data_IF_097884436183
#
_entry.id   IF_097884436183
#
_cell.length_a   1.000
_cell.length_b   1.000
_cell.length_c   1.000
_cell.angle_alpha   90.00
_cell.angle_beta   90.00
_cell.angle_gamma   90.00
#
_symmetry.space_group_name_H-M   'P 1'
#
loop_
_entity.id
_entity.type
_entity.pdbx_description
1 polymer ?
#
# COMPACT_ATOMS: atom_id res chain seq x y z
N UNK A 1 -5.77 -1.57 -1.21
CA UNK A 1 -5.52 -3.15 -1.54
C UNK A 1 -5.83 -3.94 -1.08
N UNK A 2 -5.65 -5.58 -0.89
CA UNK A 2 -4.82 -6.53 0.09
C UNK A 2 -5.29 -7.21 -0.98
N UNK A 3 -4.51 -8.39 -1.43
CA UNK A 3 -4.26 -8.83 -2.17
C UNK A 3 -4.01 -10.53 -1.50
N UNK A 4 -4.61 -11.43 -1.64
CA UNK A 4 -4.03 -12.86 -0.85
C UNK A 4 -4.17 -14.22 -2.63
N UNK A 5 -2.53 -14.62 -2.45
CA UNK A 5 -2.44 -15.78 -3.22
C UNK A 5 -2.66 -16.96 -3.02
N UNK A 6 -3.68 -17.83 -3.62
CA UNK A 6 -4.06 -18.95 -2.57
C UNK A 6 -2.66 -20.17 -2.88
N UNK A 7 -1.53 -19.52 -3.01
CA UNK A 7 -0.22 -20.71 -3.37
C UNK A 7 0.52 -19.89 -2.03
N UNK A 8 -0.09 -19.07 -1.44
CA UNK A 8 1.09 -18.35 -0.04
C UNK A 8 -0.35 -18.50 1.22
N UNK A 9 0.64 -18.59 2.16
CA UNK A 9 -0.15 -18.74 3.76
C UNK A 9 -0.25 -17.17 4.15
N UNK A 10 0.06 -16.53 3.15
CA UNK A 10 -0.36 -14.74 3.38
C UNK A 10 -0.70 -13.59 2.63
N UNK A 11 -1.09 -12.84 3.05
CA UNK A 11 -1.78 -11.78 2.18
C UNK A 11 -0.62 -10.28 2.29
N UNK A 12 -0.50 -9.57 1.09
CA UNK A 12 -0.02 -8.33 0.63
C UNK A 12 -0.87 -7.52 0.55
N UNK A 13 -0.38 -5.76 0.59
CA UNK A 13 -1.22 -5.00 0.49
C UNK A 13 -0.67 -3.89 -0.01
N UNK A 14 -1.42 -3.03 -0.93
CA UNK A 14 -0.80 -2.05 -1.96
C UNK A 14 -1.95 -1.13 -1.16
N UNK A 15 -1.24 -0.01 -0.54
CA UNK A 15 -2.04 1.17 -0.09
C UNK A 15 -1.01 2.51 -0.33
N UNK A 16 -2.51 3.06 -0.75
CA UNK A 16 -2.03 4.67 -0.67
C UNK A 16 -2.15 5.63 0.16
N UNK A 17 -1.26 5.90 0.83
CA UNK A 17 -1.55 6.71 1.97
C UNK A 17 -1.38 8.45 1.84
N UNK A 18 -1.92 9.10 2.66
CA UNK A 18 -2.61 10.64 2.17
C UNK A 18 -1.63 10.89 2.65
N UNK A 19 -1.12 12.16 1.65
CA UNK A 19 -0.01 13.01 1.83
C UNK A 19 0.34 13.91 3.32
N UNK A 20 -0.98 13.96 3.25
CA UNK A 20 -0.76 14.89 4.88
C UNK A 20 -0.65 14.28 6.41
N UNK A 21 -1.53 12.82 6.09
CA UNK A 21 -1.20 11.89 7.18
C UNK A 21 0.13 11.31 7.26
N UNK A 22 1.03 10.97 6.40
CA UNK A 22 2.44 10.26 5.97
C UNK A 22 3.24 11.18 7.10
N UNK A 23 3.05 12.71 6.09
CA UNK A 23 3.75 13.67 6.69
C UNK A 23 3.53 14.03 8.39
N UNK A 24 2.57 13.92 8.69
CA UNK A 24 2.63 14.14 9.86
C UNK A 24 2.99 13.01 10.90
N UNK A 25 2.72 11.70 10.32
CA UNK A 25 3.18 10.62 11.12
C UNK A 25 4.68 10.57 10.70
N UNK A 26 5.51 10.82 10.02
CA UNK A 26 7.13 11.26 9.69
C UNK A 26 7.45 12.13 10.42
N UNK A 27 6.88 12.99 10.97
CA UNK A 27 7.28 14.42 11.72
C UNK A 27 7.40 13.45 13.17
N UNK A 28 6.26 13.23 13.26
CA UNK A 28 5.82 12.56 15.03
C UNK A 28 6.92 11.56 15.44
N UNK A 29 7.01 10.42 14.18
CA UNK A 29 7.78 9.63 14.35
C UNK A 29 9.48 9.83 14.23
N UNK A 30 9.83 11.15 14.26
CA UNK A 30 11.12 12.15 14.17
C UNK A 30 11.91 11.63 12.67
N UNK A 31 11.39 10.92 11.42
CA UNK A 31 11.86 10.04 10.50
C UNK A 31 12.19 11.27 9.15
N UNK A 32 13.65 11.62 8.71
CA UNK A 32 13.91 12.53 8.17
C UNK A 32 13.26 12.06 6.30
N UNK A 33 12.68 12.32 5.64
CA UNK A 33 12.59 12.29 4.23
C UNK A 33 12.88 13.57 3.37
N UNK A 34 13.40 12.83 2.36
CA UNK A 34 13.34 14.08 1.01
C UNK A 34 12.20 13.96 0.24
N UNK A 35 11.39 13.15 0.03
CA UNK A 35 10.62 12.84 -1.14
C UNK A 35 9.58 11.78 -0.53
N UNK A 36 8.42 12.12 -0.91
CA UNK A 36 7.12 11.62 -0.30
C UNK A 36 7.67 9.60 -0.98
N UNK A 37 8.35 9.56 -1.96
CA UNK A 37 8.95 8.02 -2.38
C UNK A 37 9.24 7.62 -1.61
N UNK A 38 10.57 8.22 -1.12
CA UNK A 38 11.11 7.44 0.18
C UNK A 38 10.36 7.42 1.20
N UNK A 39 9.43 8.53 1.83
CA UNK A 39 8.74 8.18 2.94
C UNK A 39 7.79 7.19 2.75
N UNK A 40 7.12 6.27 1.77
CA UNK A 40 6.76 5.38 0.72
C UNK A 40 7.38 4.03 1.18
N UNK A 41 8.82 3.96 0.55
CA UNK A 41 9.45 3.04 1.05
C UNK A 41 9.79 2.69 2.19
N UNK A 42 10.24 3.41 2.97
CA UNK A 42 10.10 3.07 4.47
C UNK A 42 9.55 2.55 5.20
N UNK A 43 9.99 0.96 5.25
CA UNK A 43 9.15 -0.02 6.13
C UNK A 43 8.75 0.13 7.17
N UNK A 44 9.07 0.86 7.82
CA UNK A 44 8.41 1.90 9.44
C UNK A 44 7.57 2.45 9.23
N UNK A 45 7.45 3.29 8.40
CA UNK A 45 5.79 3.66 7.74
C UNK A 45 4.59 2.89 7.67
N UNK A 46 4.74 1.74 7.41
CA UNK A 46 3.98 0.40 7.64
C UNK A 46 3.42 0.58 9.37
N UNK A 47 2.66 1.40 9.87
CA UNK A 47 2.31 1.94 10.99
C UNK A 47 1.23 -0.03 11.11
N UNK A 48 1.10 -0.73 11.74
CA UNK A 48 0.32 -1.83 12.30
C UNK A 48 -0.92 -1.03 13.36
N UNK A 49 -1.61 -0.05 12.54
CA UNK A 49 -2.97 0.05 12.88
C UNK A 49 -4.16 -0.94 12.57
N UNK A 50 -4.48 -1.78 13.62
CA UNK A 50 -5.75 -2.22 14.41
C UNK A 50 -5.03 -3.48 14.92
N UNK A 51 -5.98 -3.92 16.51
CA UNK A 51 -5.70 -5.17 16.88
C UNK A 51 -6.50 -6.33 15.99
N UNK A 52 -6.09 -6.73 15.02
CA UNK A 52 -6.33 -7.42 13.92
C UNK A 52 -5.68 -9.02 14.13
N UNK A 53 -6.07 -9.85 13.87
CA UNK A 53 -5.47 -11.82 14.09
C UNK A 53 -4.24 -11.46 13.00
N UNK A 54 -3.65 -12.43 13.04
CA UNK A 54 -2.17 -12.55 12.53
C UNK A 54 -2.47 -12.34 11.29
N UNK A 55 -3.10 -13.40 10.81
CA UNK A 55 -3.43 -13.46 9.86
C UNK A 55 -4.56 -12.68 8.43
N UNK A 56 -5.04 -11.55 9.36
CA UNK A 56 -5.96 -10.51 8.59
C UNK A 56 -4.76 -9.44 8.33
N UNK A 57 -3.68 -9.41 9.26
CA UNK A 57 -2.43 -8.35 8.60
C UNK A 57 -2.00 -9.02 7.71
N UNK A 58 -1.71 -8.19 6.57
CA UNK A 58 -0.66 -8.08 5.32
C UNK A 58 0.67 -8.01 5.45
N UNK A 59 1.27 -9.48 5.24
CA UNK A 59 3.01 -9.80 5.58
C UNK A 59 3.77 -9.05 5.25
N UNK A 60 3.59 -8.48 3.86
CA UNK A 60 4.13 -7.37 3.08
C UNK A 60 2.96 -5.90 2.59
N UNK A 61 3.53 -5.09 3.13
CA UNK A 61 2.53 -4.13 2.43
C UNK A 61 3.84 -2.80 1.45
N UNK A 62 3.35 -2.58 0.55
CA UNK A 62 3.63 -1.58 -0.23
C UNK A 62 3.06 -0.44 -0.22
N UNK A 63 3.70 0.67 0.13
CA UNK A 63 3.25 2.00 -0.03
C UNK A 63 3.31 2.62 -2.00
N UNK A 64 2.77 3.21 -1.85
CA UNK A 64 2.34 3.73 -3.31
C UNK A 64 2.12 5.43 -3.21
N UNK A 65 3.48 6.28 -3.65
CA UNK A 65 3.39 7.46 -3.56
C UNK A 65 2.57 8.32 -4.46
N UNK A 66 1.60 7.24 -5.69
CA UNK A 66 0.67 7.70 -6.61
C UNK A 66 -0.40 7.64 -6.25
N UNK A 67 -1.37 8.43 -5.93
CA UNK A 67 -2.70 8.66 -5.65
C UNK A 67 -3.47 7.82 -6.91
N UNK A 68 -4.38 6.85 -6.27
CA UNK A 68 -5.31 6.50 -7.28
C UNK A 68 -6.47 7.48 -7.75
N UNK A 69 -6.08 8.04 -9.16
CA UNK A 69 -7.04 9.15 -9.69
C UNK A 69 -7.93 8.27 -10.37
N UNK A 70 -9.23 8.55 -10.81
CA UNK A 70 -9.56 7.98 -12.05
C UNK A 70 -9.47 7.95 -13.20
N UNK A 71 -8.33 9.59 -13.36
CA UNK A 71 -7.92 9.24 -14.75
C UNK A 71 -6.67 8.52 -14.85
N UNK A 72 -6.05 7.99 -13.84
CA UNK A 72 -5.00 6.70 -14.47
C UNK A 72 -6.03 5.48 -14.34
N UNK A 73 -7.18 5.35 -14.49
CA UNK A 73 -8.06 3.80 -14.29
C UNK A 73 -7.95 2.93 -13.55
N UNK A 74 -7.23 3.29 -11.93
CA UNK A 74 -7.09 1.83 -10.47
C UNK A 74 -9.01 1.99 -9.85
N UNK A 75 -9.57 3.27 -10.28
CA UNK A 75 -10.72 3.90 -9.79
C UNK A 75 -11.57 4.56 -10.50
N UNK A 76 -12.93 3.80 -10.13
CA UNK A 76 -14.10 4.44 -10.86
C UNK A 76 -14.34 5.92 -10.63
N UNK A 77 -15.14 6.99 -11.34
CA UNK A 77 -15.59 7.64 -10.81
C UNK A 77 -16.30 7.97 -9.64
N UNK A 78 -16.57 6.95 -8.95
CA UNK A 78 -17.01 6.93 -7.43
C UNK A 78 -15.98 6.29 -6.65
N UNK A 79 -14.84 6.38 -6.53
CA UNK A 79 -13.38 5.92 -6.43
C UNK A 79 -13.76 4.71 -5.61
N UNK A 80 -14.60 3.56 -6.10
CA UNK A 80 -14.39 2.37 -6.28
C UNK A 80 -13.30 1.73 -7.18
N UNK A 81 -12.45 0.89 -6.28
CA UNK A 81 -11.00 0.38 -6.18
C UNK A 81 -11.47 -0.96 -7.21
N UNK A 82 -11.48 -0.94 -8.61
CA UNK A 82 -11.19 -1.91 -9.47
C UNK A 82 -9.88 -2.27 -9.44
N UNK A 83 -10.43 -3.87 -8.51
CA UNK A 83 -9.69 -4.96 -8.40
C UNK A 83 -8.38 -5.52 -9.88
N UNK A 84 -9.23 -5.95 -10.52
CA UNK A 84 -8.52 -6.19 -12.15
C UNK A 84 -7.40 -5.48 -12.63
N UNK A 85 -8.07 -4.32 -12.64
CA UNK A 85 -7.29 -3.41 -13.40
C UNK A 85 -5.84 -3.06 -12.36
N UNK A 86 -5.89 -3.02 -11.24
CA UNK A 86 -4.75 -2.77 -10.02
C UNK A 86 -3.97 -3.89 -9.86
N UNK A 87 -4.55 -5.36 -10.18
CA UNK A 87 -3.82 -6.43 -10.41
C UNK A 87 -2.75 -6.60 -12.07
N UNK A 88 -3.52 -6.17 -12.67
CA UNK A 88 -2.68 -6.12 -13.55
C UNK A 88 -1.56 -4.94 -13.74
N UNK A 89 -2.00 -4.05 -13.15
CA UNK A 89 -0.68 -2.81 -13.32
C UNK A 89 0.28 -3.37 -12.00
N UNK A 90 -0.21 -3.83 -11.30
CA UNK A 90 0.85 -3.67 -10.11
C UNK A 90 1.61 -5.29 -9.95
N UNK A 91 0.83 -6.41 -11.33
CA UNK A 91 1.25 -7.92 -11.19
C UNK A 91 2.70 -8.25 -11.18
N UNK A 92 3.47 -7.55 -11.50
CA UNK A 92 5.12 -7.39 -11.47
C UNK A 92 5.48 -7.07 -9.71
N UNK A 93 5.07 -6.13 -9.15
CA UNK A 93 5.06 -5.78 -8.22
C UNK A 93 4.48 -6.69 -6.99
N UNK A 94 3.18 -7.37 -6.97
CA UNK A 94 2.75 -8.11 -6.77
C UNK A 94 3.40 -9.50 -6.65
N UNK A 95 4.37 -9.88 -7.61
CA UNK A 95 4.78 -11.22 -7.67
C UNK A 95 6.14 -10.85 -6.95
N UNK A 96 6.87 -9.74 -7.06
CA UNK A 96 8.30 -9.58 -6.34
C UNK A 96 7.54 -9.71 -4.88
N UNK A 97 6.52 -9.11 -4.07
CA UNK A 97 6.19 -9.38 -2.99
C UNK A 97 5.95 -10.71 -2.38
N UNK A 98 5.18 -11.57 -3.30
CA UNK A 98 5.10 -12.96 -2.71
C UNK A 98 6.66 -13.61 -3.12
N UNK A 99 7.43 -13.26 -3.80
CA UNK A 99 9.07 -14.25 -3.95
C UNK A 99 8.94 -14.31 -5.04
#
# INVERSE_FOLDING_TARGET
MVHADPFHNYCVALVVPSYKVLENWAQEAGIKYQNFSELCEKNETVRKAAKLDKFEIPAKIKLLPEPWTPESEPVTAALKIKREQLKAKFKDDLQKMYG
#
